data_IF_112308255725
#
_entry.id   IF_112308255725
#
_cell.length_a   1.000
_cell.length_b   1.000
_cell.length_c   1.000
_cell.angle_alpha   90.00
_cell.angle_beta   90.00
_cell.angle_gamma   90.00
#
_symmetry.space_group_name_H-M   'P 1'
#
loop_
_entity.id
_entity.type
_entity.pdbx_description
1 polymer ?
#
# COMPACT_ATOMS: atom_id res chain seq x y z
N UNK A 1 0.07 16.10 7.89
CA UNK A 1 -0.66 14.97 7.48
C UNK A 1 -0.68 14.96 6.01
N UNK A 2 -0.93 16.06 5.30
CA UNK A 2 -0.87 15.35 3.86
C UNK A 2 0.75 15.30 3.39
N UNK A 3 1.88 15.77 3.76
CA UNK A 3 2.82 15.41 3.90
C UNK A 3 3.33 13.76 4.57
N UNK A 4 3.20 13.35 5.17
CA UNK A 4 3.00 12.03 6.03
C UNK A 4 2.30 10.92 4.81
N UNK A 5 0.99 11.25 4.31
CA UNK A 5 0.09 10.22 3.34
C UNK A 5 1.31 10.55 2.41
N UNK A 6 1.25 11.35 1.41
CA UNK A 6 2.79 11.65 0.50
C UNK A 6 3.78 10.64 0.91
N UNK A 7 4.85 10.83 1.77
CA UNK A 7 5.43 9.98 1.98
C UNK A 7 5.18 8.54 2.10
N UNK A 8 4.58 8.13 2.99
CA UNK A 8 3.87 6.67 3.02
C UNK A 8 3.81 6.32 1.84
N UNK A 9 2.98 6.77 0.58
CA UNK A 9 2.93 6.96 -0.83
C UNK A 9 4.64 6.25 -1.76
N UNK A 10 5.06 7.22 -1.50
CA UNK A 10 6.05 7.46 -2.17
C UNK A 10 7.36 6.05 -1.33
N UNK A 11 7.43 6.32 -0.25
CA UNK A 11 8.49 5.02 0.09
C UNK A 11 7.26 3.75 0.06
N UNK A 12 6.14 3.24 -0.13
CA UNK A 12 5.35 1.96 -0.76
C UNK A 12 5.96 1.92 -2.06
N UNK A 13 5.82 2.89 -3.16
CA UNK A 13 6.22 3.22 -4.55
C UNK A 13 7.66 2.47 -4.89
N UNK A 14 8.61 2.81 -3.84
CA UNK A 14 10.21 2.28 -4.11
C UNK A 14 10.64 1.18 -2.66
N UNK A 15 9.70 -0.03 -2.57
CA UNK A 15 9.49 -1.32 -2.42
C UNK A 15 10.57 -1.65 -3.40
N UNK A 16 11.60 -2.39 -2.94
CA UNK A 16 12.41 -3.04 -4.59
C UNK A 16 11.87 -4.94 -4.35
N UNK A 17 11.98 -5.22 -5.57
CA UNK A 17 11.52 -6.31 -5.96
C UNK A 17 12.49 -6.42 -6.74
N UNK A 18 13.04 -8.52 -6.28
CA UNK A 18 14.25 -8.58 -6.76
C UNK A 18 13.88 -9.85 -6.85
N UNK A 19 13.94 -10.33 -8.58
CA UNK A 19 13.65 -11.72 -8.90
C UNK A 19 14.55 -12.00 -9.81
N UNK A 20 15.33 -13.51 -9.43
CA UNK A 20 16.50 -13.94 -10.43
C UNK A 20 17.19 -12.70 -11.08
N UNK A 21 17.64 -12.36 -12.24
CA UNK A 21 18.35 -11.48 -12.09
C UNK A 21 17.65 -9.53 -12.70
N UNK A 22 16.20 -9.53 -12.66
CA UNK A 22 15.63 -8.69 -12.70
C UNK A 22 15.47 -7.74 -11.00
N UNK A 23 15.77 -6.86 -11.39
CA UNK A 23 15.65 -5.78 -10.24
C UNK A 23 14.73 -4.69 -10.43
N UNK A 24 13.49 -4.27 -9.84
CA UNK A 24 11.80 -4.09 -10.35
C UNK A 24 11.75 -3.15 -8.88
N UNK A 25 11.22 -1.89 -9.16
CA UNK A 25 10.26 -1.30 -7.96
C UNK A 25 8.78 -1.40 -8.43
N UNK A 26 8.18 -1.29 -6.72
CA UNK A 26 6.81 -1.19 -6.46
C UNK A 26 6.01 -0.27 -7.60
N UNK A 27 6.46 1.01 -8.22
CA UNK A 27 5.75 1.50 -8.95
C UNK A 27 5.77 1.19 -10.60
N UNK A 28 7.43 0.55 -10.79
CA UNK A 28 7.31 -0.28 -12.30
C UNK A 28 6.85 -1.09 -12.23
N UNK A 29 6.86 -2.04 -11.67
CA UNK A 29 5.86 -3.74 -11.52
C UNK A 29 4.02 -3.13 -11.44
N UNK A 30 3.97 -2.02 -11.10
CA UNK A 30 2.32 -1.85 -10.99
C UNK A 30 2.02 -1.62 -12.53
N UNK A 31 3.04 -0.78 -12.66
CA UNK A 31 2.96 -0.20 -14.80
C UNK A 31 2.61 -1.45 -15.46
N UNK A 32 3.66 -1.97 -15.67
CA UNK A 32 3.99 -3.35 -16.65
C UNK A 32 3.36 -4.53 -16.35
N UNK A 33 2.37 -4.43 -14.93
CA UNK A 33 1.03 -5.58 -14.62
C UNK A 33 -0.27 -4.61 -14.92
N UNK A 34 -0.84 -3.59 -15.07
CA UNK A 34 -2.03 -2.85 -15.62
C UNK A 34 -2.00 -3.31 -16.85
N UNK A 35 -0.61 -2.94 -17.91
CA UNK A 35 -0.47 -3.44 -19.24
C UNK A 35 -0.47 -4.74 -19.33
N UNK A 36 0.07 -5.16 -18.99
CA UNK A 36 -0.34 -6.48 -18.91
C UNK A 36 -1.78 -7.03 -18.83
N UNK A 37 -2.17 -6.91 -17.78
CA UNK A 37 -3.82 -7.18 -17.54
C UNK A 37 -4.67 -6.41 -18.24
N UNK A 38 -4.42 -5.40 -18.94
CA UNK A 38 -4.92 -4.81 -20.16
C UNK A 38 -5.05 -5.39 -21.66
N UNK A 39 -3.62 -5.84 -21.30
CA UNK A 39 -3.63 -6.46 -23.25
C UNK A 39 -4.43 -8.36 -22.75
N UNK A 40 -4.61 -8.44 -22.03
CA UNK A 40 -5.04 -10.13 -21.54
C UNK A 40 -4.29 -11.14 -22.41
N UNK A 41 -2.69 -10.23 -21.67
CA UNK A 41 -1.43 -11.44 -22.03
C UNK A 41 -1.57 -12.29 -20.63
N UNK A 42 -2.44 -13.45 -20.21
CA UNK A 42 -2.15 -14.03 -19.45
C UNK A 42 -0.84 -14.14 -18.43
N UNK A 43 -1.35 -14.25 -17.39
CA UNK A 43 -0.34 -14.79 -16.08
C UNK A 43 -0.21 -16.05 -16.09
N UNK A 44 0.24 -16.48 -16.39
CA UNK A 44 0.86 -18.08 -16.73
C UNK A 44 1.34 -18.45 -15.40
N UNK A 45 2.25 -18.07 -14.67
CA UNK A 45 2.85 -18.72 -13.12
C UNK A 45 2.44 -18.01 -12.27
N UNK A 46 2.47 -18.68 -11.38
CA UNK A 46 2.29 -18.67 -9.89
C UNK A 46 3.01 -17.14 -9.20
N UNK A 47 4.01 -16.78 -9.54
CA UNK A 47 4.52 -15.36 -9.24
C UNK A 47 3.75 -14.00 -9.95
N UNK A 48 3.89 -14.57 -10.96
CA UNK A 48 3.37 -13.41 -12.09
C UNK A 48 1.59 -12.97 -11.48
N UNK A 49 1.09 -14.27 -11.11
CA UNK A 49 -0.75 -13.78 -9.93
C UNK A 49 -0.25 -13.13 -9.28
N UNK A 50 0.99 -13.37 -8.05
CA UNK A 50 1.51 -12.75 -7.09
C UNK A 50 1.50 -11.80 -6.79
N UNK A 51 2.45 -10.66 -8.10
CA UNK A 51 2.90 -9.75 -8.17
C UNK A 51 1.68 -9.07 -8.93
N UNK A 52 0.60 -9.61 -9.71
CA UNK A 52 -0.44 -9.27 -10.11
C UNK A 52 -1.55 -8.65 -9.16
N UNK A 53 -1.85 -9.49 -8.05
CA UNK A 53 -2.47 -9.29 -6.81
C UNK A 53 -1.95 -8.35 -6.12
N UNK A 54 -0.57 -8.01 -5.77
CA UNK A 54 0.06 -7.34 -5.05
C UNK A 54 -0.29 -5.45 -5.68
N UNK A 55 0.01 -5.56 -7.21
CA UNK A 55 0.03 -4.16 -8.05
C UNK A 55 -1.46 -3.95 -7.78
N UNK A 56 -2.26 -4.31 -8.14
CA UNK A 56 -3.63 -4.31 -7.73
C UNK A 56 -4.40 -3.94 -6.59
N UNK A 57 -3.59 -4.29 -5.29
CA UNK A 57 -4.39 -3.80 -4.37
C UNK A 57 -3.04 -2.37 -3.79
N UNK A 58 -1.70 -2.42 -3.95
CA UNK A 58 -1.15 -1.78 -3.88
C UNK A 58 -1.75 -0.23 -4.75
N UNK A 59 -2.32 -0.35 -6.17
CA UNK A 59 -3.03 0.62 -6.79
C UNK A 59 -4.18 1.57 -6.16
N UNK A 60 -4.84 0.26 -5.43
CA UNK A 60 -6.14 0.60 -5.03
C UNK A 60 -5.95 1.60 -3.70
N UNK A 61 -4.72 1.16 -2.89
CA UNK A 61 -4.21 1.46 -1.89
C UNK A 61 -4.01 3.01 -1.43
N UNK A 62 -3.23 3.47 -2.70
CA UNK A 62 -2.53 4.64 -3.22
C UNK A 62 -3.60 5.55 -3.89
N UNK A 63 -4.75 5.02 -4.81
CA UNK A 63 -5.62 6.11 -4.74
C UNK A 63 -6.82 5.90 -3.81
N UNK A 64 -6.88 5.21 -2.87
CA UNK A 64 -7.56 5.66 -1.41
C UNK A 64 -7.25 6.84 -0.78
N UNK A 65 -5.62 6.75 -0.50
CA UNK A 65 -4.68 7.29 0.19
C UNK A 65 -5.16 9.16 -0.74
N UNK A 66 -4.51 9.14 -1.60
CA UNK A 66 -4.82 10.18 -2.24
C UNK A 66 -5.83 10.78 -2.73
N UNK A 67 -7.44 10.13 -3.05
CA UNK A 67 -8.75 10.76 -2.66
C UNK A 67 -8.75 11.16 -0.95
N UNK A 68 -8.10 10.22 0.17
CA UNK A 68 -7.87 11.14 1.50
C UNK A 68 -7.63 12.06 1.51
N UNK A 69 -6.71 12.86 0.47
CA UNK A 69 -6.54 13.80 0.80
C UNK A 69 -7.18 15.17 0.43
N UNK A 70 -8.35 15.04 -0.85
CA UNK A 70 -9.01 15.98 -1.59
C UNK A 70 -10.17 15.89 -0.73
N UNK A 71 -10.69 14.98 0.06
CA UNK A 71 -11.82 15.07 0.87
C UNK A 71 -11.95 15.69 2.07
N UNK A 72 -12.98 16.75 2.22
CA UNK A 72 -13.29 18.40 3.05
C UNK A 72 -13.67 17.29 4.73
N UNK A 73 -14.81 16.78 4.40
CA UNK A 73 -15.05 15.59 5.32
C UNK A 73 -14.26 15.54 6.50
N UNK A 74 -13.92 15.63 7.55
CA UNK A 74 -12.82 15.31 8.51
C UNK A 74 -13.16 13.36 8.53
N UNK A 75 -13.93 13.28 9.24
CA UNK A 75 -14.43 11.71 9.62
C UNK A 75 -14.15 10.89 7.83
N UNK A 76 -14.43 11.05 6.74
CA UNK A 76 -14.41 10.17 5.23
C UNK A 76 -12.89 10.52 5.25
N UNK A 77 -12.38 11.86 5.49
CA UNK A 77 -11.31 11.61 4.82
C UNK A 77 -10.20 10.77 5.39
N UNK A 78 -10.39 10.83 7.17
CA UNK A 78 -9.70 9.54 7.63
C UNK A 78 -9.98 8.05 7.46
N UNK A 79 -11.31 7.45 7.30
CA UNK A 79 -11.65 6.39 7.37
C UNK A 79 -11.05 6.03 6.03
N UNK A 80 -11.17 6.32 4.95
CA UNK A 80 -10.35 6.57 3.56
C UNK A 80 -9.40 6.36 3.76
N UNK A 81 -8.64 6.92 4.36
CA UNK A 81 -7.20 7.15 4.53
C UNK A 81 -6.59 5.70 5.11
N UNK A 82 -7.40 5.11 6.35
CA UNK A 82 -6.78 3.77 6.69
C UNK A 82 -7.47 3.01 5.93
N UNK A 83 -8.27 2.82 5.33
CA UNK A 83 -8.66 1.69 4.00
C UNK A 83 -7.50 1.74 2.79
N UNK A 84 -7.71 2.82 2.44
CA UNK A 84 -5.77 2.83 2.04
C UNK A 84 -4.70 2.35 2.16
N UNK A 85 -4.39 2.52 3.60
CA UNK A 85 -3.43 2.20 4.04
C UNK A 85 -3.00 0.22 4.29
N UNK A 86 -4.78 0.06 5.02
CA UNK A 86 -4.76 -1.70 5.02
C UNK A 86 -4.81 -2.02 3.57
N UNK A 87 -5.14 -1.73 2.71
CA UNK A 87 -4.82 -1.94 1.13
C UNK A 87 -3.29 -2.27 0.49
N UNK A 88 -2.71 -1.43 0.79
CA UNK A 88 -1.32 -0.72 0.91
C UNK A 88 -0.53 -1.96 2.13
N UNK A 89 -0.77 -2.23 3.05
CA UNK A 89 -0.81 -3.21 3.94
C UNK A 89 -0.74 -4.84 3.46
N UNK A 90 -1.80 -5.06 2.74
CA UNK A 90 -2.20 -6.08 2.17
C UNK A 90 -1.29 -6.30 1.07
N UNK A 91 -1.19 -5.31 0.22
CA UNK A 91 0.12 -5.45 -1.04
C UNK A 91 1.26 -6.07 -0.51
N UNK A 92 1.89 -5.01 0.58
CA UNK A 92 2.97 -5.48 1.31
C UNK A 92 2.91 -6.73 1.48
N UNK A 93 2.06 -7.28 2.24
CA UNK A 93 2.19 -8.73 2.34
C UNK A 93 2.47 -9.63 1.77
N UNK A 94 1.41 -9.40 0.57
CA UNK A 94 2.03 -10.65 -0.65
C UNK A 94 3.22 -10.69 -0.93
N UNK A 95 3.99 -9.10 -0.94
CA UNK A 95 5.53 -9.44 -1.46
C UNK A 95 6.56 -9.49 -0.16
N UNK A 96 6.70 -9.71 0.62
CA UNK A 96 7.19 -9.76 2.07
C UNK A 96 7.32 -10.75 2.10
N UNK A 97 6.24 -11.77 2.68
CA UNK A 97 5.96 -12.89 3.06
C UNK A 97 5.95 -14.25 2.24
N UNK A 98 6.33 -15.30 2.21
CA UNK A 98 6.43 -15.98 1.61
C UNK A 98 5.32 -17.19 1.39
N UNK A 99 4.65 -16.92 0.01
CA UNK A 99 3.38 -17.83 -0.64
C UNK A 99 3.86 -18.59 -1.61
N UNK A 100 5.35 -18.34 -2.00
CA UNK A 100 5.83 -19.40 -2.96
C UNK A 100 7.63 -19.25 -2.61
N UNK A 101 7.95 -20.42 -3.51
CA UNK A 101 8.96 -20.39 -2.93
C UNK A 101 10.60 -20.05 -2.90
N UNK A 102 10.43 -18.79 -3.80
CA UNK A 102 11.03 -17.89 -3.92
C UNK A 102 11.89 -16.98 -2.92
N UNK A 103 12.76 -17.54 -2.31
CA UNK A 103 13.00 -16.43 -0.55
C UNK A 103 13.75 -15.51 -1.17
N UNK A 104 14.31 -15.04 -1.73
CA UNK A 104 15.15 -13.53 -1.63
C UNK A 104 14.64 -12.59 -2.32
N UNK A 105 13.58 -12.77 -3.17
CA UNK A 105 12.06 -11.94 -3.14
C UNK A 105 11.36 -11.02 -2.39
N UNK A 106 10.80 -12.39 -1.37
CA UNK A 106 10.81 -12.11 0.00
C UNK A 106 11.59 -11.42 1.07
N UNK A 107 12.73 -11.98 1.07
CA UNK A 107 13.86 -11.01 1.69
C UNK A 107 14.04 -9.67 1.43
N UNK A 108 14.28 -9.38 0.17
CA UNK A 108 14.36 -8.00 -0.20
C UNK A 108 13.18 -6.74 -0.36
N UNK A 109 12.47 -7.39 -0.64
CA UNK A 109 10.88 -6.56 -0.42
C UNK A 109 11.01 -6.45 0.92
N UNK A 110 10.83 -7.35 2.07
CA UNK A 110 10.45 -7.09 3.05
C UNK A 110 11.77 -5.83 3.61
N UNK A 111 12.91 -5.76 3.47
CA UNK A 111 13.79 -4.98 3.93
C UNK A 111 13.75 -3.35 3.35
N UNK A 112 13.30 -3.49 1.93
CA UNK A 112 13.32 -2.20 1.45
C UNK A 112 11.57 -1.43 1.40
N UNK A 113 10.95 -2.19 2.46
CA UNK A 113 9.73 -1.88 2.75
C UNK A 113 9.77 -1.17 4.49
N UNK A 114 10.61 -1.48 5.09
CA UNK A 114 10.75 -1.36 6.50
C UNK A 114 10.74 0.22 6.53
N UNK A 115 10.99 1.19 5.69
CA UNK A 115 10.53 2.75 5.38
C UNK A 115 9.15 3.07 5.58
N UNK A 116 8.15 2.01 4.51
CA UNK A 116 6.95 2.32 4.47
C UNK A 116 6.20 1.80 5.75
N UNK A 117 6.87 0.81 6.21
CA UNK A 117 6.40 0.17 7.80
C UNK A 117 6.48 1.36 8.61
N UNK A 118 7.62 1.92 8.62
CA UNK A 118 7.56 2.94 9.94
C UNK A 118 6.76 4.00 9.25
N UNK A 119 6.61 4.69 8.29
CA UNK A 119 5.50 5.99 7.72
C UNK A 119 4.27 5.57 8.03
N UNK A 120 3.72 3.94 7.68
CA UNK A 120 2.25 3.93 7.79
C UNK A 120 2.07 3.57 8.82
N UNK A 121 2.69 3.27 10.25
CA UNK A 121 2.22 2.86 11.87
C UNK A 121 2.25 4.58 12.10
N UNK A 122 3.10 5.29 11.79
CA UNK A 122 2.68 6.81 12.15
C UNK A 122 1.68 7.35 11.37
N UNK A 123 1.55 6.85 10.14
CA UNK A 123 0.06 7.93 9.09
C UNK A 123 -0.99 7.31 9.71
N UNK A 124 -1.54 5.88 10.54
CA UNK A 124 -2.44 5.03 11.34
C UNK A 124 -2.80 5.64 12.29
N UNK A 125 -1.42 5.98 13.57
CA UNK A 125 -1.09 6.37 14.47
C UNK A 125 -2.38 7.77 15.09
N UNK A 126 -1.79 8.26 13.84
CA UNK A 126 -2.30 9.62 13.75
C UNK A 126 -3.70 10.23 13.40
N UNK A 127 -4.23 9.15 12.32
CA UNK A 127 -5.41 9.31 11.80
C UNK A 127 -6.53 8.59 13.04
N UNK A 128 -5.92 7.73 13.46
CA UNK A 128 -6.40 6.90 14.77
C UNK A 128 -7.02 8.02 15.99
N UNK A 129 -5.69 8.28 16.12
CA UNK A 129 -5.87 9.72 17.62
C UNK A 129 -7.22 10.69 17.12
N UNK A 130 -7.38 11.29 15.76
CA UNK A 130 -8.09 12.27 15.07
C UNK A 130 -9.53 11.53 15.15
N UNK A 131 -9.82 10.97 14.47
CA UNK A 131 -11.01 9.66 14.66
C UNK A 131 -11.37 9.48 15.89
N UNK A 132 -11.04 8.92 17.22
CA UNK A 132 -11.05 9.14 18.74
C UNK A 132 -11.58 10.36 19.44
N UNK A 133 -10.73 11.46 19.11
CA UNK A 133 -11.16 12.73 19.79
C UNK A 133 -12.82 13.32 19.24
N UNK A 134 -12.96 13.22 18.08
CA UNK A 134 -13.94 13.05 17.24
C UNK A 134 -15.28 12.48 17.79
N UNK A 135 -15.60 11.38 17.85
CA UNK A 135 -16.16 10.32 18.50
C UNK A 135 -16.44 11.10 20.03
N UNK A 136 -15.21 11.13 20.84
CA UNK A 136 -15.04 11.39 22.09
C UNK A 136 -15.97 12.59 22.33
N UNK A 137 -16.09 13.74 21.27
CA UNK A 137 -16.76 14.61 21.56
C UNK A 137 -17.99 14.72 21.45
N UNK A 138 -18.41 13.73 19.77
CA UNK A 138 -20.00 13.97 19.91
C UNK A 138 -21.05 13.17 20.98
N UNK A 139 -19.94 11.86 21.80
CA UNK A 139 -20.87 11.22 23.07
C UNK A 139 -20.85 12.64 24.03
N UNK A 140 -20.21 13.52 24.37
CA UNK A 140 -20.42 14.02 25.23
C UNK A 140 -21.35 15.18 25.34
N UNK A 141 -21.71 15.40 24.00
CA UNK A 141 -22.51 16.43 23.20
C UNK A 141 -24.20 15.73 23.34
N UNK A 142 -24.06 14.30 23.38
CA UNK A 142 -25.65 13.97 23.12
C UNK A 142 -25.85 13.43 24.60
#
# INVERSE_FOLDING_TARGET
>A
MKKLKIWTLILHSFIFIIHKNTISVMLLTEYFTLDRWLSSSGFSDSFANLLLGASLLSLLGQLLILLSIKIEKVVNKHVIGILGLIALWFSFRYLAYPSVNNTDFHTWAFWSGVPFIIASILLYHEQYIILKDIFRKKKKSS
#
